data_IF_986050898691
#
_entry.id   IF_986050898691
#
_cell.length_a   1.000
_cell.length_b   1.000
_cell.length_c   1.000
_cell.angle_alpha   90.00
_cell.angle_beta   90.00
_cell.angle_gamma   90.00
#
_symmetry.space_group_name_H-M   'P 1'
#
loop_
_entity.id
_entity.type
_entity.pdbx_description
1 polymer ?
#
# COMPACT_ATOMS: atom_id res chain seq x y z
N UNK A 1 -1.24 8.25 -11.05
CA UNK A 1 -0.16 7.47 -12.60
C UNK A 1 0.49 6.56 -12.27
N UNK A 2 1.01 5.82 -11.05
CA UNK A 2 2.34 5.18 -10.79
C UNK A 2 1.77 3.51 -10.76
N UNK A 3 0.32 3.24 -11.28
CA UNK A 3 -0.08 2.09 -11.20
C UNK A 3 -0.29 1.27 -12.73
N UNK A 4 -0.66 2.67 -13.61
CA UNK A 4 -0.77 2.46 -15.15
C UNK A 4 0.95 1.89 -15.33
N UNK A 5 1.93 2.71 -14.93
CA UNK A 5 3.62 2.94 -15.47
C UNK A 5 4.00 1.48 -15.03
N UNK A 6 3.79 0.75 -13.61
CA UNK A 6 3.92 -0.83 -13.10
C UNK A 6 3.04 -1.62 -14.24
N UNK A 7 1.88 -1.25 -14.14
CA UNK A 7 1.34 -2.33 -15.45
C UNK A 7 1.72 -2.29 -16.62
N UNK A 8 1.65 -1.38 -16.95
CA UNK A 8 2.30 -1.59 -18.51
C UNK A 8 4.20 -2.02 -18.67
N UNK A 9 5.15 -1.70 -17.15
CA UNK A 9 6.57 -2.08 -17.09
C UNK A 9 6.35 -3.86 -17.47
N UNK A 10 6.01 -4.19 -15.94
CA UNK A 10 5.50 -5.41 -15.60
C UNK A 10 4.99 -6.27 -16.78
N UNK A 11 3.93 -5.87 -17.51
CA UNK A 11 2.92 -6.75 -18.38
C UNK A 11 4.09 -6.51 -19.68
N UNK A 12 4.68 -5.71 -20.22
CA UNK A 12 6.27 -5.95 -21.37
C UNK A 12 7.16 -6.72 -20.90
N UNK A 13 7.74 -6.42 -19.57
CA UNK A 13 8.55 -7.47 -19.59
C UNK A 13 8.54 -9.01 -19.17
N UNK A 14 7.05 -9.39 -19.12
CA UNK A 14 6.22 -10.75 -18.80
C UNK A 14 6.35 -11.35 -20.48
N UNK A 15 5.63 -10.31 -21.62
CA UNK A 15 5.50 -10.36 -22.68
C UNK A 15 6.88 -10.81 -23.33
N UNK A 16 7.71 -10.29 -22.94
CA UNK A 16 9.42 -10.43 -23.32
C UNK A 16 10.11 -11.63 -22.76
N UNK A 17 9.55 -12.45 -21.83
CA UNK A 17 10.23 -13.38 -20.48
C UNK A 17 11.30 -12.66 -20.19
N UNK A 18 11.54 -11.71 -19.98
CA UNK A 18 12.68 -11.17 -19.40
C UNK A 18 12.27 -10.86 -17.79
N UNK A 19 11.11 -10.90 -17.15
CA UNK A 19 10.60 -10.35 -16.02
C UNK A 19 11.37 -10.51 -14.90
N UNK A 20 11.82 -10.61 -13.74
CA UNK A 20 12.33 -11.09 -12.57
C UNK A 20 11.84 -10.07 -11.14
N UNK A 21 11.07 -10.74 -10.37
CA UNK A 21 10.96 -10.22 -9.21
C UNK A 21 11.22 -10.06 -8.12
N UNK A 22 12.85 -10.28 -8.03
CA UNK A 22 14.05 -10.14 -7.33
C UNK A 22 13.97 -8.77 -7.77
N UNK A 23 14.08 -8.67 -9.03
CA UNK A 23 15.15 -7.39 -9.34
C UNK A 23 13.87 -6.07 -9.58
N UNK A 24 12.77 -6.43 -9.72
CA UNK A 24 11.47 -5.41 -9.23
C UNK A 24 11.37 -4.95 -8.05
N UNK A 25 11.51 -5.76 -7.31
CA UNK A 25 11.26 -5.33 -5.70
C UNK A 25 12.52 -4.32 -5.26
N UNK A 26 14.02 -4.80 -5.90
CA UNK A 26 15.15 -4.02 -5.18
C UNK A 26 14.70 -2.69 -5.74
N UNK A 27 14.67 -2.34 -6.87
CA UNK A 27 14.03 -1.32 -7.28
C UNK A 27 13.09 -0.30 -7.20
N UNK A 28 12.25 -1.09 -6.45
CA UNK A 28 11.41 -0.49 -5.50
C UNK A 28 11.85 0.03 -3.92
N UNK A 29 12.29 -1.32 -3.59
CA UNK A 29 12.80 -0.69 -2.00
C UNK A 29 13.59 0.15 -1.79
N UNK A 30 14.61 0.40 -2.79
CA UNK A 30 15.38 1.30 -3.28
C UNK A 30 15.65 2.72 -3.25
N UNK A 31 14.33 2.96 -4.09
CA UNK A 31 13.86 4.19 -4.35
C UNK A 31 12.75 4.75 -3.38
N UNK A 32 12.01 3.55 -2.21
CA UNK A 32 11.46 4.07 -1.43
C UNK A 32 11.43 4.44 -0.09
N UNK A 33 12.60 3.01 0.51
CA UNK A 33 12.75 2.83 1.54
C UNK A 33 13.59 3.99 2.41
N UNK A 34 14.65 4.53 1.30
CA UNK A 34 15.47 5.81 1.96
C UNK A 34 14.54 7.16 2.40
N UNK A 35 13.99 7.20 1.58
CA UNK A 35 12.63 8.49 1.83
C UNK A 35 11.96 8.65 3.25
N UNK A 36 11.31 7.24 2.90
CA UNK A 36 10.56 6.64 4.48
C UNK A 36 11.29 6.75 5.32
N UNK A 37 12.30 6.52 5.29
CA UNK A 37 12.98 6.33 6.81
C UNK A 37 13.29 7.67 7.31
N UNK A 38 13.76 8.67 6.31
CA UNK A 38 14.00 10.07 6.75
C UNK A 38 13.57 10.53 7.11
N UNK A 39 12.02 10.50 6.49
CA UNK A 39 10.92 11.01 6.91
C UNK A 39 10.90 10.86 8.34
N UNK A 40 10.59 9.23 8.59
CA UNK A 40 10.22 8.84 10.48
C UNK A 40 11.09 9.49 10.89
N UNK A 41 12.77 9.21 11.00
CA UNK A 41 13.83 9.94 11.78
C UNK A 41 13.24 11.70 12.10
N UNK A 42 13.01 12.07 10.95
CA UNK A 42 12.72 13.40 11.19
C UNK A 42 11.54 13.94 11.81
N UNK A 43 10.44 13.10 11.54
CA UNK A 43 9.41 12.98 13.32
C UNK A 43 9.93 12.83 14.37
N UNK A 44 10.70 11.79 14.53
CA UNK A 44 11.06 11.32 16.25
C UNK A 44 11.24 12.67 16.82
N UNK A 45 12.12 13.20 16.70
CA UNK A 45 12.61 14.32 17.74
C UNK A 45 11.30 15.47 17.95
N UNK A 46 10.89 15.35 16.54
CA UNK A 46 8.56 16.19 17.11
C UNK A 46 7.91 15.63 17.67
N UNK A 47 7.90 14.50 17.76
CA UNK A 47 7.13 13.82 18.49
C UNK A 47 7.61 13.87 19.67
N UNK A 48 9.08 13.60 20.55
CA UNK A 48 9.27 13.42 21.40
C UNK A 48 8.81 15.07 22.46
N UNK A 49 8.89 16.28 21.43
CA UNK A 49 8.88 17.00 21.97
C UNK A 49 7.44 17.53 22.48
N UNK A 50 6.74 17.15 21.58
CA UNK A 50 5.44 18.27 21.16
C UNK A 50 3.97 16.75 21.70
N UNK A 51 4.37 15.55 21.52
CA UNK A 51 3.52 14.64 21.47
C UNK A 51 3.25 14.19 22.92
N UNK A 52 2.06 14.23 23.65
CA UNK A 52 1.59 13.54 25.15
C UNK A 52 2.42 12.07 25.10
N UNK A 53 2.08 11.32 26.45
CA UNK A 53 2.38 10.03 26.30
C UNK A 53 1.74 9.51 25.87
N UNK A 54 0.12 9.36 25.79
CA UNK A 54 -0.57 8.23 24.96
C UNK A 54 -0.61 8.76 23.73
N UNK A 55 -0.27 9.81 22.94
CA UNK A 55 -0.02 10.46 21.40
C UNK A 55 0.88 9.52 21.11
N UNK A 56 2.27 9.42 22.19
CA UNK A 56 3.29 9.22 21.92
C UNK A 56 3.47 7.36 21.52
N UNK A 57 2.43 6.81 22.01
CA UNK A 57 2.18 5.27 22.32
C UNK A 57 1.57 4.97 20.63
N UNK A 58 0.63 5.63 20.74
CA UNK A 58 -0.39 5.86 19.32
C UNK A 58 0.98 5.83 18.03
N UNK A 59 1.56 7.30 17.91
CA UNK A 59 2.81 7.56 17.06
C UNK A 59 3.69 6.45 16.81
N UNK A 60 4.26 5.56 17.73
CA UNK A 60 5.03 4.24 17.44
C UNK A 60 4.25 2.94 17.13
N UNK A 61 2.85 2.95 17.25
CA UNK A 61 2.15 2.13 16.88
C UNK A 61 2.32 2.70 15.12
N UNK A 62 1.98 3.52 14.59
CA UNK A 62 1.52 3.94 13.67
C UNK A 62 3.61 4.05 13.03
N UNK A 63 4.18 4.35 13.46
CA UNK A 63 5.45 4.00 12.88
C UNK A 63 5.68 2.35 12.03
N UNK A 64 5.58 1.35 13.30
CA UNK A 64 5.49 0.30 12.90
C UNK A 64 5.01 -0.12 11.55
N UNK A 65 3.27 0.30 11.74
CA UNK A 65 2.77 -0.18 10.90
C UNK A 65 3.07 0.81 9.28
N UNK A 66 3.75 1.56 9.79
CA UNK A 66 4.23 2.24 8.24
C UNK A 66 5.48 1.44 7.63
N UNK A 67 6.12 0.66 8.28
CA UNK A 67 7.72 0.04 8.19
C UNK A 67 7.27 -1.52 7.48
N UNK A 68 5.63 -1.82 8.11
CA UNK A 68 5.38 -2.76 7.42
C UNK A 68 3.88 -2.70 6.21
N UNK A 69 4.32 -1.44 5.75
CA UNK A 69 2.79 -1.09 4.87
C UNK A 69 1.78 -1.54 5.31
N UNK A 70 1.17 -1.35 6.27
CA UNK A 70 -0.31 -1.43 6.94
C UNK A 70 -0.59 -0.92 7.57
N UNK A 71 -0.77 0.56 7.40
CA UNK A 71 -0.95 1.74 7.88
C UNK A 71 -1.90 2.06 7.61
N UNK A 72 -2.88 1.64 6.32
CA UNK A 72 -4.03 1.72 5.99
C UNK A 72 -4.99 0.86 6.89
N UNK A 73 -4.35 0.11 7.43
CA UNK A 73 -4.86 -0.89 8.13
C UNK A 73 -5.38 -0.64 9.30
N UNK A 74 -4.30 -0.30 10.27
CA UNK A 74 -4.27 0.41 11.51
C UNK A 74 -5.28 1.26 11.38
N UNK A 75 -5.01 2.60 10.76
CA UNK A 75 -6.12 3.65 10.75
C UNK A 75 -7.34 3.62 10.42
N UNK A 76 -7.72 2.28 9.65
CA UNK A 76 -8.91 1.79 10.08
C UNK A 76 -9.47 1.44 10.96
N UNK A 77 -8.78 0.53 11.61
CA UNK A 77 -9.32 0.11 12.49
C UNK A 77 -9.48 0.61 13.66
N UNK A 78 -8.56 1.92 13.96
CA UNK A 78 -9.05 3.12 14.58
C UNK A 78 -9.37 4.02 14.70
N UNK A 79 -10.04 4.36 13.48
CA UNK A 79 -11.28 5.26 13.14
C UNK A 79 -12.40 5.14 13.46
N UNK A 80 -12.55 5.72 14.41
CA UNK A 80 -14.07 5.60 15.39
C UNK A 80 -14.42 6.77 16.33
N UNK A 81 -15.41 6.86 17.04
CA UNK A 81 -16.05 7.82 17.50
C UNK A 81 -14.89 8.44 18.59
N UNK A 82 -13.97 7.65 18.81
CA UNK A 82 -13.00 8.40 20.37
C UNK A 82 -11.37 8.41 19.43
N UNK A 83 -11.76 8.49 18.65
CA UNK A 83 -10.36 8.79 17.77
C UNK A 83 -9.65 9.93 17.64
N UNK A 84 -8.48 10.17 18.12
CA UNK A 84 -7.21 11.27 18.28
C UNK A 84 -7.56 12.23 17.11
N UNK A 85 -7.79 13.65 17.09
CA UNK A 85 -7.98 14.58 15.99
C UNK A 85 -6.96 14.25 15.15
N UNK A 86 -7.08 14.00 13.92
CA UNK A 86 -6.29 13.78 12.26
C UNK A 86 -4.73 15.16 12.82
N UNK A 87 -5.23 15.82 13.00
CA UNK A 87 -3.70 16.50 13.34
C UNK A 87 -2.69 16.18 14.26
N UNK A 88 -2.66 15.36 14.97
CA UNK A 88 -1.97 14.66 16.20
C UNK A 88 -1.40 13.55 15.50
N UNK A 89 -1.54 13.74 14.16
CA UNK A 89 -1.15 12.05 13.96
C UNK A 89 -0.71 12.09 12.20
N UNK A 90 0.77 12.60 13.19
CA UNK A 90 2.15 12.94 11.80
C UNK A 90 2.24 12.19 10.87
N UNK A 91 2.13 11.00 11.07
CA UNK A 91 2.04 9.60 9.45
C UNK A 91 0.88 9.38 8.99
N UNK A 92 -0.52 10.28 9.40
CA UNK A 92 -2.07 9.59 8.58
C UNK A 92 -1.50 9.54 7.32
N UNK A 93 -0.45 10.43 6.37
CA UNK A 93 -0.62 10.63 4.99
C UNK A 93 -0.24 9.39 4.33
N UNK A 94 0.41 8.61 4.87
CA UNK A 94 1.58 7.18 5.28
C UNK A 94 0.22 6.01 4.64
N UNK A 95 -0.96 6.26 4.91
CA UNK A 95 -2.15 5.25 4.64
C UNK A 95 -2.14 4.95 3.01
N UNK A 96 -1.40 6.10 2.29
CA UNK A 96 -2.27 6.00 0.66
C UNK A 96 -1.30 5.17 0.20
N UNK A 97 0.49 5.76 0.69
CA UNK A 97 1.97 4.82 0.53
C UNK A 97 1.48 3.63 0.64
N UNK A 98 0.90 2.87 2.22
CA UNK A 98 0.83 1.61 2.01
C UNK A 98 -0.03 0.74 1.07
N UNK A 99 -1.27 1.32 0.59
CA UNK A 99 -1.54 0.99 -0.53
C UNK A 99 -1.29 0.72 -1.59
N UNK A 100 -0.18 1.69 -2.04
CA UNK A 100 0.44 1.64 -3.09
C UNK A 100 1.79 0.67 -2.96
N UNK A 101 2.21 0.72 -1.82
CA UNK A 101 2.77 -0.50 -1.83
C UNK A 101 2.49 -2.07 -1.96
N UNK A 102 1.22 -2.38 -1.11
CA UNK A 102 0.36 -3.34 -1.37
C UNK A 102 0.16 -4.05 -2.67
N UNK A 103 0.12 -2.55 -3.33
CA UNK A 103 -0.55 -3.21 -4.84
C UNK A 103 1.01 -3.51 -5.73
N UNK A 104 2.07 -2.69 -5.53
CA UNK A 104 3.38 -3.10 -5.67
C UNK A 104 3.68 -4.63 -5.67
N UNK A 105 3.40 -5.01 -4.54
CA UNK A 105 3.86 -6.65 -4.05
C UNK A 105 2.89 -7.34 -4.98
N UNK A 106 1.51 -7.18 -4.59
CA UNK A 106 0.72 -8.08 -5.20
C UNK A 106 0.29 -8.48 -6.93
N UNK A 107 0.67 -7.13 -7.27
CA UNK A 107 0.15 -7.08 -8.84
C UNK A 107 1.23 -7.63 -9.63
N UNK A 108 2.41 -8.11 -9.48
CA UNK A 108 3.32 -8.12 -10.08
C UNK A 108 3.11 -10.04 -9.88
N UNK A 109 3.11 -10.15 -8.58
CA UNK A 109 2.41 -12.06 -8.31
C UNK A 109 1.50 -12.27 -8.99
N UNK A 110 0.59 -11.77 -8.93
CA UNK A 110 -0.72 -11.74 -9.77
C UNK A 110 -0.69 -11.88 -11.31
N UNK A 111 0.14 -11.10 -11.67
CA UNK A 111 0.40 -11.00 -13.58
C UNK A 111 1.29 -12.56 -13.77
N UNK A 112 2.31 -12.85 -12.70
CA UNK A 112 3.31 -13.84 -13.17
C UNK A 112 1.75 -15.31 -13.00
N UNK A 113 1.07 -15.23 -11.93
CA UNK A 113 -0.07 -16.56 -11.79
C UNK A 113 -0.66 -16.65 -12.84
N UNK A 114 -1.93 -15.50 -13.29
CA UNK A 114 -2.40 -15.33 -14.67
C UNK A 114 -1.58 -15.85 -16.12
N UNK A 115 -0.78 -15.23 -16.35
CA UNK A 115 0.45 -15.38 -17.18
C UNK A 115 0.74 -16.90 -17.50
N UNK A 116 1.43 -17.34 -15.99
CA UNK A 116 1.56 -19.14 -16.64
C UNK A 116 0.29 -19.80 -16.53
N UNK A 117 -0.87 -19.76 -16.12
CA UNK A 117 -1.55 -20.01 -16.06
C UNK A 117 -2.80 -20.11 -17.12
N UNK A 118 -2.77 -18.53 -17.69
CA UNK A 118 -3.50 -18.99 -18.72
C UNK A 118 -3.21 -17.07 -20.01
N UNK A 119 -1.83 -17.36 -20.54
CA UNK A 119 -1.98 -16.52 -21.00
C UNK A 119 -2.90 -15.63 -22.53
N UNK A 120 -3.73 -16.94 -22.65
CA UNK A 120 -4.99 -16.21 -24.01
C UNK A 120 -5.83 -15.64 -23.19
N UNK A 121 -6.15 -15.37 -21.75
CA UNK A 121 -7.83 -15.03 -20.84
C UNK A 121 -6.58 -14.12 -20.37
N UNK A 122 -5.98 -13.48 -20.42
CA UNK A 122 -5.24 -12.10 -18.69
C UNK A 122 -5.98 -11.39 -19.49
N UNK A 123 -6.99 -10.77 -19.78
CA UNK A 123 -7.71 -9.51 -20.16
C UNK A 123 -8.90 -9.59 -19.45
N UNK A 124 -9.43 -10.89 -19.98
CA UNK A 124 -10.68 -10.98 -19.25
C UNK A 124 -10.30 -11.60 -17.81
N UNK A 125 -9.41 -12.11 -17.23
CA UNK A 125 -9.67 -12.14 -16.03
C UNK A 125 -9.34 -11.31 -15.03
N UNK A 126 -8.68 -10.22 -15.46
CA UNK A 126 -8.45 -9.09 -14.98
C UNK A 126 -9.43 -8.13 -15.06
N UNK A 127 -10.56 -8.23 -16.32
CA UNK A 127 -11.59 -7.58 -16.08
C UNK A 127 -12.75 -8.06 -15.20
N UNK A 128 -12.88 -9.30 -14.81
CA UNK A 128 -13.75 -9.96 -14.03
C UNK A 128 -13.09 -9.75 -12.36
N UNK A 129 -12.11 -9.60 -12.15
CA UNK A 129 -11.35 -9.33 -10.89
C UNK A 129 -11.81 -7.97 -10.56
N UNK A 130 -11.63 -6.85 -11.92
CA UNK A 130 -12.08 -5.56 -11.51
C UNK A 130 -13.57 -5.27 -11.11
N UNK A 131 -14.17 -6.16 -12.09
CA UNK A 131 -16.15 -6.09 -11.97
C UNK A 131 -16.14 -6.50 -10.38
N UNK A 132 -15.70 -7.98 -10.25
CA UNK A 132 -15.78 -8.26 -8.95
C UNK A 132 -15.60 -7.29 -7.45
N UNK A 133 -14.34 -6.60 -7.95
CA UNK A 133 -14.02 -5.18 -6.72
C UNK A 133 -14.86 -4.00 -6.61
N UNK A 134 -15.48 -3.70 -7.54
CA UNK A 134 -16.55 -2.59 -7.88
C UNK A 134 -17.87 -3.33 -7.05
N UNK A 135 -17.95 -4.36 -7.23
CA UNK A 135 -19.08 -5.00 -6.64
C UNK A 135 -18.94 -4.74 -5.14
N UNK A 136 -18.02 -5.58 -4.58
CA UNK A 136 -17.93 -5.53 -3.36
C UNK A 136 -17.91 -4.54 -2.80
N UNK A 137 -16.89 -3.57 -3.75
CA UNK A 137 -16.80 -1.77 -2.68
C UNK A 137 -18.51 -1.55 -2.68
N UNK A 138 -18.77 -1.60 -3.93
CA UNK A 138 -20.12 -1.34 -3.59
C UNK A 138 -21.39 -1.54 -2.61
N UNK A 139 -21.15 -3.14 -2.42
CA UNK A 139 -22.13 -4.30 -1.67
C UNK A 139 -21.88 -3.43 0.05
N UNK A 140 -19.87 -3.02 0.19
CA UNK A 140 -19.93 -2.44 1.27
C UNK A 140 -20.46 -1.29 2.03
N UNK A 141 -19.81 -0.27 1.29
CA UNK A 141 -20.92 1.13 0.96
C UNK A 141 -22.23 1.31 1.55
N UNK A 142 -22.98 0.21 0.48
CA UNK A 142 -24.33 0.18 0.98
C UNK A 142 -25.02 -0.57 2.24
N UNK A 143 -24.11 -1.44 2.66
CA UNK A 143 -24.83 -2.03 3.58
C UNK A 143 -24.04 -1.90 5.20
N UNK A 144 -22.62 -0.98 4.97
CA UNK A 144 -22.14 -0.86 6.12
C UNK A 144 -21.57 1.02 6.26
N UNK A 145 -22.71 1.74 6.28
CA UNK A 145 -22.26 2.99 6.04
C UNK A 145 -21.30 3.78 7.34
#
# INVERSE_FOLDING_TARGET
>A
MSGYLIATLVITELSKHTFSLSHFYVRRVRRILPALFIMMLTCLPFAWIFLLPNDMKEFSQSMVSVIMFLSNLLFWIKSGYFDTSAELKPLIHTWSLSIEEQFYILFPIVCLAIFKFSKNNFFLIFSLIAIIGLFTAQHIITNYP
#
